data_IF_163844180222
#
_entry.id   IF_163844180222
#
_cell.length_a   1.000
_cell.length_b   1.000
_cell.length_c   1.000
_cell.angle_alpha   90.00
_cell.angle_beta   90.00
_cell.angle_gamma   90.00
#
_symmetry.space_group_name_H-M   'P 1'
#
loop_
_entity.id
_entity.type
_entity.pdbx_description
1 polymer ?
#
# COMPACT_ATOMS: atom_id res chain seq x y z
N UNK A 1 -10.22 -4.99 -25.35
CA UNK A 1 -9.08 -4.36 -26.35
C UNK A 1 -9.82 -3.21 -27.32
N UNK A 2 -9.11 -2.23 -27.41
CA UNK A 2 -9.25 -0.55 -28.12
C UNK A 2 -8.04 -0.75 -28.34
N UNK A 3 -8.46 0.24 -30.02
CA UNK A 3 -7.10 0.69 -30.37
C UNK A 3 -6.76 2.08 -29.83
N UNK A 4 -7.25 2.89 -29.53
CA UNK A 4 -7.22 3.86 -28.69
C UNK A 4 -7.15 3.24 -27.32
N UNK A 5 -6.41 4.33 -26.85
CA UNK A 5 -6.28 3.77 -24.88
C UNK A 5 -6.86 5.28 -24.40
N UNK A 6 -7.28 6.13 -24.95
CA UNK A 6 -7.83 7.54 -24.68
C UNK A 6 -9.51 6.74 -24.68
N UNK A 7 -9.60 6.28 -25.69
CA UNK A 7 -11.08 6.16 -25.90
C UNK A 7 -11.87 4.79 -25.10
N UNK A 8 -10.46 3.90 -24.94
CA UNK A 8 -10.69 3.01 -23.83
C UNK A 8 -10.99 3.31 -22.54
N UNK A 9 -10.27 4.10 -21.78
CA UNK A 9 -10.50 4.80 -20.27
C UNK A 9 -12.11 5.48 -20.71
N UNK A 10 -12.45 6.38 -21.37
CA UNK A 10 -13.60 6.94 -21.46
C UNK A 10 -14.90 5.98 -21.79
N UNK A 11 -14.75 4.89 -22.75
CA UNK A 11 -15.84 3.49 -22.64
C UNK A 11 -16.25 3.42 -21.14
N UNK A 12 -14.38 3.08 -20.42
CA UNK A 12 -15.13 2.49 -19.27
C UNK A 12 -15.31 3.45 -18.06
N UNK A 13 -15.83 4.42 -18.49
CA UNK A 13 -16.37 5.47 -17.38
C UNK A 13 -17.69 5.47 -17.75
N UNK A 14 -18.15 5.05 -18.67
CA UNK A 14 -19.46 4.35 -19.20
C UNK A 14 -20.24 3.30 -18.94
N UNK A 15 -19.57 2.47 -18.49
CA UNK A 15 -19.90 1.42 -17.70
C UNK A 15 -20.30 1.55 -16.20
N UNK A 16 -21.42 0.72 -16.23
CA UNK A 16 -22.17 0.67 -14.28
C UNK A 16 -21.37 -0.66 -13.60
N UNK A 17 -21.00 -0.03 -12.80
CA UNK A 17 -20.96 -1.50 -11.61
C UNK A 17 -22.18 -2.34 -10.64
N UNK A 18 -22.04 -3.03 -9.75
CA UNK A 18 -22.92 -3.99 -9.44
C UNK A 18 -24.51 -3.18 -8.53
N UNK A 19 -23.84 -1.87 -8.20
CA UNK A 19 -24.42 -0.54 -7.49
C UNK A 19 -25.38 0.22 -8.21
N UNK A 20 -25.21 0.17 -9.72
CA UNK A 20 -25.69 0.87 -10.68
C UNK A 20 -24.76 2.64 -10.64
N UNK A 21 -23.41 2.55 -9.98
CA UNK A 21 -22.38 3.42 -10.40
C UNK A 21 -21.93 3.57 -11.70
N UNK A 22 -21.04 4.50 -11.98
CA UNK A 22 -20.31 4.91 -12.93
C UNK A 22 -18.84 4.34 -12.38
N UNK A 23 -18.12 3.12 -13.18
CA UNK A 23 -16.49 2.66 -13.20
C UNK A 23 -15.67 4.51 -12.95
N UNK A 24 -15.17 4.72 -11.82
CA UNK A 24 -14.18 5.42 -11.37
C UNK A 24 -12.59 4.81 -12.21
N UNK A 25 -11.56 5.69 -11.86
CA UNK A 25 -10.59 5.25 -12.31
C UNK A 25 -9.84 4.30 -11.39
N UNK A 26 -10.45 4.44 -10.40
CA UNK A 26 -9.71 2.63 -9.32
C UNK A 26 -10.32 1.95 -9.61
N UNK A 27 -11.23 1.72 -10.65
CA UNK A 27 -11.92 0.41 -11.39
C UNK A 27 -11.81 0.41 -12.40
N UNK A 28 -11.32 0.68 -13.43
CA UNK A 28 -10.71 0.42 -14.92
C UNK A 28 -10.03 -0.71 -15.03
N UNK A 29 -10.99 -1.53 -16.25
CA UNK A 29 -10.14 -3.05 -16.07
C UNK A 29 -8.93 -2.58 -17.26
N UNK A 30 -7.77 -3.47 -16.59
CA UNK A 30 -6.31 -3.20 -17.60
C UNK A 30 -7.02 -3.62 -19.24
N UNK A 31 -6.90 -2.77 -19.88
CA UNK A 31 -6.89 -2.79 -21.47
C UNK A 31 -5.83 -3.19 -22.41
N UNK A 32 -5.61 -3.82 -23.23
CA UNK A 32 -4.55 -4.35 -24.14
C UNK A 32 -5.41 -3.17 -25.46
N UNK A 33 -4.19 -1.79 -25.60
CA UNK A 33 -4.35 -1.56 -27.00
C UNK A 33 -3.88 -1.52 -28.02
N UNK A 34 -2.49 -2.18 -27.71
CA UNK A 34 -2.02 -2.45 -29.13
C UNK A 34 -1.88 -4.44 -29.36
N UNK A 35 -1.34 -4.40 -30.38
CA UNK A 35 -1.32 -5.85 -30.82
C UNK A 35 0.66 -5.56 -31.17
N UNK A 36 0.93 -4.85 -31.21
CA UNK A 36 2.67 -4.60 -31.74
C UNK A 36 3.07 -5.46 -30.71
N UNK A 37 3.99 -6.16 -31.32
CA UNK A 37 5.10 -6.48 -30.30
C UNK A 37 6.14 -6.09 -29.79
N UNK A 38 6.54 -4.73 -30.69
CA UNK A 38 7.43 -3.49 -29.82
C UNK A 38 6.96 -3.18 -28.79
N UNK A 39 5.57 -2.87 -28.62
CA UNK A 39 4.90 -2.40 -27.53
C UNK A 39 4.67 -3.28 -26.50
N UNK A 40 5.77 -4.37 -26.06
CA UNK A 40 5.42 -5.05 -24.78
C UNK A 40 7.03 -4.63 -24.53
N UNK A 41 6.81 -4.94 -23.38
CA UNK A 41 7.94 -4.84 -22.10
C UNK A 41 8.79 -6.33 -22.84
N UNK A 42 9.94 -6.09 -23.21
CA UNK A 42 11.11 -6.77 -23.43
C UNK A 42 12.08 -7.34 -22.72
N UNK A 43 12.73 -8.39 -22.60
CA UNK A 43 13.95 -9.09 -22.11
C UNK A 43 15.03 -7.96 -22.53
N UNK A 44 16.12 -7.18 -21.16
CA UNK A 44 16.73 -6.03 -21.44
C UNK A 44 16.31 -4.50 -21.66
N UNK A 45 14.79 -4.34 -21.33
CA UNK A 45 14.68 -3.41 -21.66
C UNK A 45 14.65 -2.94 -19.95
N UNK A 46 14.77 -1.38 -20.06
CA UNK A 46 15.25 -0.18 -18.77
C UNK A 46 13.29 0.16 -18.61
N UNK A 47 12.90 -0.20 -17.14
CA UNK A 47 12.20 0.29 -16.73
C UNK A 47 12.40 1.17 -15.84
N UNK A 48 11.49 2.39 -15.62
CA UNK A 48 11.62 3.47 -14.27
C UNK A 48 10.44 3.26 -13.82
N UNK A 49 10.05 2.96 -12.60
CA UNK A 49 8.77 3.10 -11.80
C UNK A 49 8.52 4.05 -11.12
N UNK A 50 8.09 5.03 -11.44
CA UNK A 50 8.31 6.74 -10.61
C UNK A 50 7.19 7.17 -9.58
N UNK A 51 6.27 5.81 -9.50
CA UNK A 51 5.67 5.82 -8.07
C UNK A 51 6.45 6.00 -6.62
N UNK A 52 6.48 7.14 -5.76
CA UNK A 52 6.95 6.80 -4.50
C UNK A 52 6.63 5.81 -3.51
N UNK A 53 5.23 5.78 -3.55
CA UNK A 53 4.09 5.19 -2.45
C UNK A 53 4.68 3.82 -3.04
N UNK A 54 5.20 2.92 -2.29
CA UNK A 54 5.84 1.36 -2.09
C UNK A 54 4.15 0.30 -2.13
N UNK A 55 3.17 0.61 -1.70
CA UNK A 55 1.86 0.10 -1.32
C UNK A 55 1.51 -0.77 -2.45
N UNK A 56 0.98 -0.40 -3.46
CA UNK A 56 0.68 -0.88 -4.66
C UNK A 56 1.74 -1.38 -5.72
N UNK A 57 2.37 -0.51 -6.05
CA UNK A 57 3.84 -0.46 -6.58
C UNK A 57 4.63 -2.23 -6.11
N UNK A 58 4.82 -2.07 -4.64
CA UNK A 58 5.21 -3.51 -4.77
C UNK A 58 5.11 -4.62 -5.52
N UNK A 59 3.23 -4.53 -5.57
CA UNK A 59 2.73 -6.09 -6.50
C UNK A 59 3.32 -5.88 -7.46
N UNK A 60 2.82 -4.87 -8.75
CA UNK A 60 3.40 -4.67 -10.12
C UNK A 60 4.77 -5.31 -9.98
N UNK A 61 5.30 -4.50 -9.42
CA UNK A 61 7.26 -5.01 -9.44
C UNK A 61 7.58 -5.89 -9.19
N UNK A 62 6.54 -7.16 -8.23
CA UNK A 62 7.22 -8.11 -8.01
C UNK A 62 6.26 -8.77 -9.71
N UNK A 63 5.80 -8.67 -10.08
CA UNK A 63 4.79 -9.95 -11.09
C UNK A 63 5.89 -9.31 -12.30
N UNK A 64 7.32 -8.53 -12.19
CA UNK A 64 7.72 -8.22 -13.35
C UNK A 64 9.39 -8.60 -12.99
N UNK A 65 10.00 -8.57 -11.65
CA UNK A 65 10.69 -8.73 -11.26
C UNK A 65 11.77 -9.78 -10.84
N UNK A 66 10.66 -10.35 -10.14
CA UNK A 66 10.80 -11.43 -9.18
C UNK A 66 10.68 -12.67 -9.99
N UNK A 67 11.77 -13.79 -10.30
CA UNK A 67 11.42 -15.12 -10.33
C UNK A 67 11.20 -16.30 -9.80
N UNK A 68 11.05 -15.88 -8.81
CA UNK A 68 9.90 -16.83 -7.59
C UNK A 68 8.34 -16.41 -7.61
N UNK A 69 8.21 -15.44 -8.59
CA UNK A 69 6.58 -15.20 -8.15
C UNK A 69 5.79 -16.34 -8.48
N UNK A 70 4.23 -16.37 -7.88
CA UNK A 70 3.45 -17.37 -8.37
C UNK A 70 1.75 -16.87 -8.20
N UNK A 71 1.91 -15.76 -8.01
CA UNK A 71 0.34 -14.93 -8.02
C UNK A 71 -0.26 -15.17 -9.19
N UNK A 72 0.30 -15.54 -10.67
CA UNK A 72 -0.20 -16.32 -11.55
C UNK A 72 0.86 -16.95 -12.77
N UNK A 73 0.37 -17.43 -13.69
CA UNK A 73 1.49 -17.61 -14.95
C UNK A 73 1.82 -17.04 -15.79
N UNK A 74 2.84 -16.21 -15.67
CA UNK A 74 4.00 -15.21 -16.61
C UNK A 74 3.87 -15.92 -18.33
N UNK A 75 2.72 -15.44 -19.54
CA UNK A 75 2.88 -15.98 -20.82
C UNK A 75 3.70 -16.34 -21.07
N UNK A 76 4.66 -15.39 -20.54
CA UNK A 76 6.72 -15.52 -21.71
C UNK A 76 7.74 -15.84 -20.71
N UNK A 77 6.39 -16.11 -19.65
CA UNK A 77 8.02 -16.79 -18.20
C UNK A 77 8.30 -15.41 -17.45
N UNK A 78 9.49 -15.57 -17.17
CA UNK A 78 10.26 -14.74 -16.06
C UNK A 78 11.65 -14.29 -17.29
N UNK A 79 11.97 -12.99 -17.51
CA UNK A 79 12.94 -12.61 -18.14
C UNK A 79 13.51 -11.50 -17.35
N UNK A 80 14.90 -10.99 -17.47
CA UNK A 80 15.24 -9.77 -16.51
C UNK A 80 15.33 -8.33 -17.44
N UNK A 81 15.37 -7.39 -16.42
CA UNK A 81 14.80 -5.92 -16.80
C UNK A 81 15.66 -5.17 -16.27
N UNK A 82 16.04 -3.99 -16.85
CA UNK A 82 17.07 -3.06 -15.96
C UNK A 82 15.97 -2.30 -15.30
N UNK A 83 15.36 -2.79 -14.02
CA UNK A 83 14.53 -2.12 -13.49
C UNK A 83 14.82 -0.95 -12.41
N UNK A 84 14.14 -0.02 -12.23
CA UNK A 84 14.82 1.44 -11.13
C UNK A 84 13.07 1.73 -10.59
N UNK A 85 13.50 1.32 -8.93
CA UNK A 85 12.63 1.83 -8.22
C UNK A 85 12.37 3.15 -7.74
N UNK A 86 11.35 4.02 -8.12
CA UNK A 86 11.43 5.23 -7.46
C UNK A 86 12.34 5.49 -6.06
N UNK A 87 11.28 4.44 -5.12
CA UNK A 87 11.91 4.43 -3.68
C UNK A 87 11.82 3.22 -3.53
N UNK A 88 12.38 2.29 -2.42
CA UNK A 88 12.38 1.14 -1.61
C UNK A 88 10.90 0.78 -1.46
N UNK A 89 10.89 -0.46 -3.02
CA UNK A 89 9.21 -0.43 -2.19
C UNK A 89 9.10 -2.25 -1.38
N UNK A 90 10.09 -2.38 -1.41
CA UNK A 90 10.72 -3.73 -0.49
C UNK A 90 12.06 -3.85 -0.36
N UNK A 91 12.33 -4.48 0.76
CA UNK A 91 13.85 -4.80 0.93
C UNK A 91 13.77 -6.01 0.47
N UNK A 92 13.22 -6.78 0.42
CA UNK A 92 13.45 -8.49 -0.17
C UNK A 92 12.91 -8.29 -2.03
N UNK A 93 12.87 -7.30 -2.86
CA UNK A 93 12.52 -7.33 -3.67
C UNK A 93 13.75 -7.70 -4.23
N UNK A 94 13.87 -8.82 -5.51
CA UNK A 94 14.93 -8.90 -6.21
C UNK A 94 15.03 -8.25 -7.31
N UNK A 95 16.01 -8.09 -8.10
CA UNK A 95 16.41 -7.77 -9.33
C UNK A 95 16.28 -5.84 -9.95
N UNK A 96 15.91 -5.00 -8.60
CA UNK A 96 15.85 -3.65 -8.91
C UNK A 96 16.71 -2.48 -8.45
N UNK A 97 16.46 -1.87 -8.88
CA UNK A 97 17.59 -0.64 -8.46
C UNK A 97 17.08 0.31 -7.65
N UNK A 98 17.65 0.53 -6.71
CA UNK A 98 16.58 1.88 -5.97
C UNK A 98 17.63 3.53 -6.25
N UNK A 99 16.18 4.49 -6.58
CA UNK A 99 16.68 5.76 -7.01
C UNK A 99 16.97 6.24 -5.44
N UNK A 100 15.91 6.72 -5.08
CA UNK A 100 16.22 7.32 -3.77
C UNK A 100 15.68 6.24 -2.28
N UNK A 101 16.82 5.71 -2.01
CA UNK A 101 16.85 5.14 -0.69
C UNK A 101 16.11 5.33 0.53
N UNK A 102 15.59 4.52 1.49
CA UNK A 102 15.22 5.22 2.66
C UNK A 102 16.17 5.96 3.57
N UNK A 103 15.48 7.05 3.85
CA UNK A 103 16.87 7.81 5.18
C UNK A 103 16.32 6.76 6.48
N UNK A 104 17.21 6.74 7.30
CA UNK A 104 16.45 6.19 8.98
C UNK A 104 16.21 7.74 10.01
N UNK A 105 14.96 7.46 10.27
CA UNK A 105 14.84 8.22 11.15
C UNK A 105 14.98 7.77 12.92
N UNK A 106 15.71 8.71 13.40
CA UNK A 106 15.99 8.48 14.72
C UNK A 106 15.33 9.52 15.40
N UNK A 107 15.28 8.68 16.70
CA UNK A 107 14.60 9.73 17.54
C UNK A 107 12.88 10.20 17.43
N UNK A 108 12.58 9.73 16.76
CA UNK A 108 10.76 9.55 16.37
C UNK A 108 9.92 9.64 17.71
N UNK A 109 8.61 10.42 17.87
CA UNK A 109 8.19 10.70 18.97
C UNK A 109 8.16 9.35 19.66
N UNK A 110 7.69 8.42 19.43
CA UNK A 110 7.05 7.11 20.04
C UNK A 110 9.04 6.29 20.33
N UNK A 111 9.66 6.80 20.14
CA UNK A 111 10.84 6.13 20.37
C UNK A 111 11.79 6.90 21.33
N UNK A 112 11.50 8.73 21.53
CA UNK A 112 11.89 9.62 22.44
C UNK A 112 10.91 9.56 23.79
N UNK A 113 9.44 8.83 23.72
CA UNK A 113 8.59 9.21 24.88
C UNK A 113 8.91 7.62 25.34
N UNK A 114 9.45 6.71 24.92
CA UNK A 114 9.91 5.47 25.45
C UNK A 114 11.27 5.60 25.82
N UNK A 115 12.36 6.75 25.90
CA UNK A 115 13.24 7.24 26.53
C UNK A 115 13.27 7.99 27.30
N UNK A 116 11.71 8.50 27.76
CA UNK A 116 11.43 9.04 28.91
C UNK A 116 10.88 8.24 29.82
N UNK A 117 11.12 6.68 29.38
CA UNK A 117 10.04 6.02 30.18
C UNK A 117 8.38 5.80 30.37
N UNK A 118 8.32 6.52 29.50
CA UNK A 118 6.33 7.28 29.18
C UNK A 118 5.54 6.18 28.36
N UNK A 119 4.59 5.59 29.12
CA UNK A 119 3.42 4.66 28.18
C UNK A 119 2.64 5.61 27.00
N UNK A 120 2.43 5.14 25.79
CA UNK A 120 1.71 5.45 24.86
C UNK A 120 0.86 4.57 24.09
N UNK A 121 -0.06 4.45 23.73
CA UNK A 121 -1.01 3.76 23.30
C UNK A 121 -1.36 3.91 21.48
N UNK A 122 -1.16 2.94 20.52
CA UNK A 122 -1.11 3.17 19.24
C UNK A 122 -2.23 2.19 18.79
N UNK A 123 -3.66 2.93 18.37
CA UNK A 123 -4.88 2.38 18.27
C UNK A 123 -5.07 2.99 16.93
N UNK A 124 -5.96 2.12 16.17
CA UNK A 124 -6.66 2.18 14.70
C UNK A 124 -7.46 1.16 14.21
N UNK A 125 -8.44 1.02 13.27
CA UNK A 125 -8.87 0.18 12.37
C UNK A 125 -7.57 0.15 11.68
N UNK A 126 -7.43 -1.03 10.60
CA UNK A 126 -7.02 -1.83 10.25
C UNK A 126 -6.31 -1.39 9.17
N UNK A 127 -7.36 -0.09 7.87
CA UNK A 127 -6.81 0.76 7.49
C UNK A 127 -5.53 1.66 7.53
N UNK A 128 -5.92 2.32 9.23
CA UNK A 128 -5.33 3.22 9.74
C UNK A 128 -4.38 2.65 10.49
N UNK A 129 -4.17 1.21 10.64
CA UNK A 129 -2.95 0.96 11.79
C UNK A 129 -1.68 0.88 11.38
N UNK A 130 -1.21 0.21 9.97
CA UNK A 130 0.24 1.06 9.98
C UNK A 130 0.60 2.34 9.38
N UNK A 131 -0.39 3.37 9.84
CA UNK A 131 -0.12 4.63 9.69
C UNK A 131 0.54 5.28 11.19
N UNK A 132 -0.60 4.91 12.10
CA UNK A 132 -0.06 4.75 13.47
C UNK A 132 1.04 4.10 14.07
N UNK A 133 1.52 3.25 13.48
CA UNK A 133 2.08 2.17 14.21
C UNK A 133 3.73 2.26 13.14
N UNK A 134 3.68 1.28 12.26
CA UNK A 134 4.69 1.88 11.45
C UNK A 134 5.56 2.49 10.59
N UNK A 135 4.63 3.36 9.91
CA UNK A 135 4.77 4.84 9.63
C UNK A 135 5.36 5.88 10.60
N UNK A 136 4.59 5.69 11.30
CA UNK A 136 4.75 6.49 12.95
C UNK A 136 5.55 6.67 13.25
N UNK A 137 6.53 5.25 13.57
CA UNK A 137 7.69 4.72 13.97
C UNK A 137 8.55 5.11 13.00
N UNK A 138 8.50 6.10 11.62
CA UNK A 138 9.59 6.06 10.91
C UNK A 138 10.07 4.81 10.24
N UNK A 139 9.27 4.22 9.78
CA UNK A 139 9.52 2.81 8.90
C UNK A 139 9.77 1.97 9.55
N UNK A 140 9.96 1.43 11.14
CA UNK A 140 10.26 0.44 12.08
C UNK A 140 8.49 -0.30 12.60
N UNK A 141 9.00 -1.78 12.07
CA UNK A 141 7.68 -2.50 13.10
C UNK A 141 8.15 -2.70 14.31
N UNK A 142 9.12 -2.43 15.03
CA UNK A 142 9.40 -2.87 16.61
C UNK A 142 8.30 -2.00 17.08
N UNK A 143 7.80 -1.94 18.33
CA UNK A 143 7.38 -1.86 19.43
C UNK A 143 8.43 -1.23 20.16
N UNK A 144 8.09 0.24 20.75
CA UNK A 144 9.03 0.67 21.72
C UNK A 144 8.63 0.10 22.78
N UNK A 145 9.60 0.51 23.96
CA UNK A 145 9.01 -0.28 25.48
C UNK A 145 8.06 1.17 25.95
N UNK A 146 7.18 0.46 26.46
CA UNK A 146 6.06 1.50 27.14
C UNK A 146 4.72 1.78 25.93
N UNK A 147 5.13 1.04 24.81
CA UNK A 147 4.37 1.15 23.64
C UNK A 147 3.14 0.17 23.61
N UNK A 148 2.00 0.07 23.65
CA UNK A 148 0.86 -0.88 23.29
C UNK A 148 0.04 -0.37 22.01
N UNK A 149 -0.42 -1.70 21.56
CA UNK A 149 -0.78 -1.30 20.01
C UNK A 149 -1.99 -1.80 20.40
N UNK A 150 -3.38 -1.24 19.46
CA UNK A 150 -4.95 -1.82 19.54
C UNK A 150 -5.30 -2.04 18.38
N UNK A 151 -5.66 -2.81 17.93
CA UNK A 151 -5.98 -3.24 16.61
C UNK A 151 -7.47 -3.58 15.48
N UNK A 152 -7.85 -2.59 15.49
CA UNK A 152 -9.80 -2.93 15.35
C UNK A 152 -10.24 -3.13 14.06
N UNK A 153 -10.72 -4.31 13.80
CA UNK A 153 -10.74 -4.49 12.75
C UNK A 153 -11.41 -3.66 11.80
N UNK A 154 -11.64 -3.07 10.56
CA UNK A 154 -12.16 -2.00 9.39
C UNK A 154 -13.63 -3.07 9.05
N UNK A 155 -14.73 -2.86 8.57
CA UNK A 155 -16.17 -2.98 7.99
C UNK A 155 -15.27 -3.78 7.15
N UNK A 156 -15.98 -5.03 6.52
CA UNK A 156 -15.81 -5.84 5.86
C UNK A 156 -16.90 -5.84 4.60
N UNK A 157 -16.84 -4.43 3.67
CA UNK A 157 -17.64 -3.88 2.92
C UNK A 157 -17.10 -3.60 1.32
N UNK A 158 -17.57 -3.46 0.41
CA UNK A 158 -17.20 -3.48 -0.82
C UNK A 158 -16.31 -2.10 -0.92
N UNK A 159 -16.86 -1.18 -0.37
CA UNK A 159 -16.22 0.16 -0.50
C UNK A 159 -16.77 0.98 0.74
N UNK A 160 -15.81 2.13 1.20
CA UNK A 160 -16.40 2.25 2.76
C UNK A 160 -17.60 3.70 2.51
N UNK A 161 -18.10 3.92 0.88
CA UNK A 161 -19.17 4.59 1.19
C UNK A 161 -20.56 4.26 1.72
N UNK A 162 -20.42 2.61 2.03
CA UNK A 162 -21.59 1.65 2.59
C UNK A 162 -21.74 1.86 3.78
N UNK A 163 -20.37 2.27 4.49
CA UNK A 163 -20.40 2.17 6.13
C UNK A 163 -19.82 3.24 6.23
N UNK A 164 -19.71 4.76 5.62
CA UNK A 164 -18.89 5.94 6.34
C UNK A 164 -18.42 5.83 7.28
N UNK A 165 -18.88 6.01 8.67
CA UNK A 165 -18.58 6.12 9.98
C UNK A 165 -17.46 4.64 10.15
N UNK A 166 -17.75 3.74 9.19
CA UNK A 166 -16.36 2.78 9.21
C UNK A 166 -16.25 1.87 10.59
N UNK A 167 -15.01 1.95 11.52
CA UNK A 167 -15.12 1.22 12.82
C UNK A 167 -14.76 2.21 13.51
N UNK A 168 -15.22 3.33 13.89
CA UNK A 168 -15.17 4.75 14.78
C UNK A 168 -15.36 4.50 16.21
N UNK A 169 -16.97 3.86 15.78
CA UNK A 169 -17.58 3.75 17.51
C UNK A 169 -16.65 2.77 18.03
N UNK A 170 -16.19 1.53 17.66
CA UNK A 170 -15.58 0.49 18.26
C UNK A 170 -13.92 1.03 18.98
N UNK A 171 -13.41 1.95 17.72
CA UNK A 171 -12.27 2.62 17.96
C UNK A 171 -12.61 3.40 19.38
N UNK A 172 -13.45 4.49 19.15
CA UNK A 172 -13.85 5.43 20.09
C UNK A 172 -13.96 5.02 21.74
N UNK A 173 -14.61 3.52 21.67
CA UNK A 173 -15.24 3.04 23.54
C UNK A 173 -13.83 2.51 23.56
N UNK A 174 -12.80 1.78 22.96
CA UNK A 174 -11.48 1.48 23.23
C UNK A 174 -10.72 2.65 23.68
N UNK A 175 -10.70 3.49 23.00
CA UNK A 175 -9.61 4.72 23.54
C UNK A 175 -10.18 5.56 24.40
N UNK A 176 -11.44 5.50 24.87
CA UNK A 176 -12.32 6.36 26.00
C UNK A 176 -11.51 5.15 27.32
N UNK A 177 -12.16 3.74 26.71
CA UNK A 177 -11.89 2.56 28.05
C UNK A 177 -10.36 2.96 28.49
N UNK A 178 -9.35 2.75 27.93
CA UNK A 178 -7.93 3.49 27.82
C UNK A 178 -7.31 4.63 28.36
N UNK A 179 -8.06 5.66 27.97
CA UNK A 179 -7.74 6.78 29.09
C UNK A 179 -8.44 6.85 30.21
N UNK A 180 -9.70 6.07 30.57
CA UNK A 180 -9.77 5.69 31.63
C UNK A 180 -9.20 5.17 32.88
N UNK A 181 -8.81 4.32 32.60
CA UNK A 181 -7.62 3.37 32.82
C UNK A 181 -6.56 4.02 33.48
N UNK A 182 -6.32 5.16 33.52
CA UNK A 182 -4.75 6.03 33.45
C UNK A 182 -3.50 5.40 33.38
N UNK A 183 -3.81 4.39 32.35
CA UNK A 183 -1.99 3.39 32.28
C UNK A 183 -1.52 3.97 31.02
N UNK A 184 -1.72 5.27 30.49
CA UNK A 184 -0.72 5.71 29.07
C UNK A 184 -1.11 7.29 29.66
N UNK A 185 0.32 8.03 29.27
CA UNK A 185 0.49 9.10 29.32
C UNK A 185 0.13 9.46 28.09
N UNK A 186 0.35 8.72 26.89
CA UNK A 186 0.30 9.44 25.60
C UNK A 186 -0.86 8.53 24.63
#
# INVERSE_FOLDING_TARGET
>A
QAEDPVAAIRTSYQEIDAEGKNITDEFVVPTVCSHDADARIMANDSVIFFNFRPDRAREITRTLVDPEFTGFVRRNGFFPLHYVCMTQYDATMPNVQVAFRPQSLENTFGEYLSSLGKTQLRIAETEKYAHVTFFFNGGVERTFPGEDRVLVPSPKVATYDLQPEMSAPEVTDKVVERILSGNYDC
#
